data_IF_005685281486
#
_entry.id   IF_005685281486
#
_cell.length_a   1.000
_cell.length_b   1.000
_cell.length_c   1.000
_cell.angle_alpha   90.00
_cell.angle_beta   90.00
_cell.angle_gamma   90.00
#
_symmetry.space_group_name_H-M   'P 1'
#
loop_
_entity.id
_entity.type
_entity.pdbx_description
1 polymer ?
#
# COMPACT_ATOMS: atom_id res chain seq x y z
N UNK A 1 -17.95 -14.90 -12.25
CA UNK A 1 -16.77 -14.99 -10.94
C UNK A 1 -15.72 -14.20 -11.69
N UNK A 2 -15.04 -13.63 -10.53
CA UNK A 2 -13.83 -12.56 -10.74
C UNK A 2 -12.71 -13.60 -10.73
N UNK A 3 -11.55 -12.98 -10.66
CA UNK A 3 -10.15 -13.74 -10.51
C UNK A 3 -9.91 -13.69 -9.09
N UNK A 4 -10.41 -13.13 -8.46
CA UNK A 4 -10.14 -13.41 -7.03
C UNK A 4 -11.34 -13.64 -6.06
N UNK A 5 -12.41 -14.61 -7.11
CA UNK A 5 -13.22 -14.85 -5.86
C UNK A 5 -13.11 -16.34 -4.90
N UNK A 6 -13.52 -16.11 -3.76
CA UNK A 6 -13.08 -16.55 -3.08
C UNK A 6 -11.79 -16.02 -2.34
N UNK A 7 -11.26 -15.27 -2.40
CA UNK A 7 -9.72 -14.98 -1.69
C UNK A 7 -10.51 -13.59 -0.53
N UNK A 8 -9.49 -13.19 0.19
CA UNK A 8 -9.29 -12.10 1.05
C UNK A 8 -7.94 -11.42 0.69
N UNK A 9 -8.44 -10.45 1.19
CA UNK A 9 -7.09 -9.19 1.06
C UNK A 9 -6.88 -8.18 1.78
N UNK A 10 -5.79 -7.66 2.26
CA UNK A 10 -6.08 -6.50 3.30
C UNK A 10 -5.30 -5.38 2.29
N UNK A 11 -5.74 -4.42 2.62
CA UNK A 11 -5.07 -3.36 2.32
C UNK A 11 -4.99 -2.28 3.14
N UNK A 12 -4.17 -2.13 3.30
CA UNK A 12 -3.82 -0.95 4.70
C UNK A 12 -3.62 0.66 3.84
N UNK A 13 -4.09 1.55 4.70
CA UNK A 13 -4.52 2.77 4.57
C UNK A 13 -5.38 3.36 3.03
N UNK A 14 -6.26 2.44 2.82
CA UNK A 14 -7.41 2.14 2.62
C UNK A 14 -8.61 2.70 2.43
N UNK A 15 -8.87 3.91 3.18
CA UNK A 15 -10.03 4.48 3.28
C UNK A 15 -10.15 5.78 2.24
N UNK A 16 -9.16 6.26 1.69
CA UNK A 16 -9.00 7.16 1.01
C UNK A 16 -7.91 6.46 -0.24
N UNK A 17 -7.60 7.14 -1.10
CA UNK A 17 -6.89 7.80 -2.02
C UNK A 17 -6.44 6.24 -3.21
N UNK A 18 -5.24 6.09 -3.21
CA UNK A 18 -4.75 5.08 -3.95
C UNK A 18 -5.60 3.96 -3.30
N UNK A 19 -5.15 3.46 -1.88
CA UNK A 19 -5.76 2.43 -1.10
C UNK A 19 -6.96 2.13 -1.31
N UNK A 20 -7.85 3.10 -1.35
CA UNK A 20 -9.43 3.32 -1.41
C UNK A 20 -9.53 2.57 -3.05
N UNK A 21 -8.81 3.02 -3.85
CA UNK A 21 -9.27 2.29 -4.87
C UNK A 21 -8.44 0.93 -5.32
N UNK A 22 -7.69 0.76 -4.90
CA UNK A 22 -7.17 -0.95 -4.80
C UNK A 22 -8.22 -1.51 -4.40
N UNK A 23 -8.68 -0.93 -3.10
CA UNK A 23 -9.69 -2.19 -1.96
C UNK A 23 -11.11 -2.15 -2.99
N UNK A 24 -11.86 -1.41 -3.85
CA UNK A 24 -12.46 -1.33 -4.15
C UNK A 24 -12.29 -2.26 -5.69
N UNK A 25 -11.37 -2.25 -6.27
CA UNK A 25 -10.51 -2.57 -7.66
C UNK A 25 -10.90 -4.43 -7.12
N UNK A 26 -9.78 -4.89 -6.17
CA UNK A 26 -9.74 -6.25 -5.58
C UNK A 26 -11.14 -6.82 -5.20
N UNK A 27 -12.43 -5.77 -4.48
CA UNK A 27 -13.76 -6.26 -4.48
C UNK A 27 -14.34 -6.43 -5.37
N UNK A 28 -14.27 -6.01 -6.79
CA UNK A 28 -15.08 -6.28 -7.59
C UNK A 28 -14.69 -6.90 -8.65
N UNK A 29 -13.28 -7.79 -8.12
CA UNK A 29 -12.80 -8.86 -9.26
C UNK A 29 -13.37 -9.85 -7.67
N UNK A 30 -14.26 -10.17 -7.09
CA UNK A 30 -14.47 -11.18 -5.74
C UNK A 30 -13.97 -11.47 -4.85
N UNK A 31 -12.55 -11.01 -4.49
CA UNK A 31 -12.20 -10.60 -3.24
C UNK A 31 -12.83 -10.07 -1.99
N UNK A 32 -12.83 -10.51 -0.57
CA UNK A 32 -13.22 -9.68 0.58
C UNK A 32 -11.81 -9.18 1.24
N UNK A 33 -12.46 -7.86 1.42
CA UNK A 33 -11.06 -6.89 1.86
C UNK A 33 -11.26 -6.49 3.09
N UNK A 34 -10.51 -6.66 3.91
CA UNK A 34 -10.39 -6.18 5.71
C UNK A 34 -9.96 -4.23 4.90
N UNK A 35 -10.75 -3.55 5.22
CA UNK A 35 -10.02 -2.48 4.95
C UNK A 35 -9.45 -1.61 6.64
N UNK A 36 -8.88 -0.89 5.87
CA UNK A 36 -8.10 0.08 7.37
C UNK A 36 -8.04 1.37 7.36
N UNK A 37 -7.91 2.28 7.86
CA UNK A 37 -7.22 3.28 7.95
C UNK A 37 -6.80 4.18 9.47
N UNK A 38 -6.38 5.17 9.64
CA UNK A 38 -6.54 6.21 10.94
C UNK A 38 -7.64 6.37 11.39
N UNK A 39 -8.50 7.05 10.19
CA UNK A 39 -9.76 7.16 11.01
C UNK A 39 -11.13 6.15 10.45
N UNK A 40 -11.59 6.67 11.17
CA UNK A 40 -13.13 5.90 11.42
C UNK A 40 -14.08 6.00 9.99
N UNK A 41 -14.49 7.32 9.71
CA UNK A 41 -15.33 7.61 8.91
C UNK A 41 -15.09 7.14 7.21
N UNK A 42 -13.74 7.40 6.88
CA UNK A 42 -12.97 6.73 5.40
C UNK A 42 -13.13 5.81 5.17
N UNK A 43 -12.93 4.71 6.45
CA UNK A 43 -13.07 3.42 6.51
C UNK A 43 -14.39 2.71 5.83
N UNK A 44 -14.80 3.78 6.83
CA UNK A 44 -16.95 2.97 6.46
C UNK A 44 -17.07 3.53 5.48
N UNK A 45 -16.82 4.27 5.15
CA UNK A 45 -16.89 5.38 3.21
C UNK A 45 -16.94 3.91 2.35
N UNK A 46 -15.33 3.79 2.57
CA UNK A 46 -14.77 2.63 1.68
C UNK A 46 -15.23 1.25 1.54
N UNK A 47 -15.97 0.81 2.90
CA UNK A 47 -16.76 -0.19 3.11
C UNK A 47 -18.07 -0.28 2.32
N UNK A 48 -19.02 0.78 2.57
CA UNK A 48 -20.14 1.13 2.06
C UNK A 48 -19.78 1.08 0.64
N UNK A 49 -19.08 1.54 0.06
CA UNK A 49 -18.55 1.35 -1.56
C UNK A 49 -18.59 -0.22 -2.03
N UNK A 50 -17.90 -0.60 -0.98
CA UNK A 50 -17.58 -2.26 -1.78
C UNK A 50 -18.83 -3.00 -1.58
N UNK A 51 -19.70 -2.49 -0.34
CA UNK A 51 -20.75 -3.14 -0.41
C UNK A 51 -21.99 -2.68 -1.20
N UNK A 52 -21.97 -1.68 -2.00
CA UNK A 52 -22.76 -1.11 -2.93
C UNK A 52 -22.60 -1.90 -4.36
N UNK A 53 -21.49 -2.27 -4.72
CA UNK A 53 -20.85 -3.36 -5.89
C UNK A 53 -21.61 -4.74 -5.43
N UNK A 54 -21.88 -5.26 -4.46
CA UNK A 54 -22.06 -6.67 -4.13
C UNK A 54 -20.79 -6.97 -3.68
N UNK A 55 -19.70 -6.54 -3.34
CA UNK A 55 -18.54 -6.84 -2.61
C UNK A 55 -18.46 -7.00 -0.76
N UNK A 56 -17.85 -7.64 -0.47
CA UNK A 56 -17.65 -8.00 1.47
C UNK A 56 -16.47 -7.29 1.76
N UNK A 57 -16.37 -6.45 3.17
CA UNK A 57 -15.44 -5.54 3.46
C UNK A 57 -15.93 -5.98 4.87
N UNK A 58 -14.47 -5.97 6.07
CA UNK A 58 -14.49 -5.52 7.11
C UNK A 58 -13.98 -4.23 7.65
N UNK A 59 -13.57 -3.50 8.64
CA UNK A 59 -12.80 -2.69 8.99
C UNK A 59 -12.02 -3.26 9.82
N UNK A 60 -10.56 -2.95 10.11
CA UNK A 60 -9.19 -3.15 11.38
C UNK A 60 -8.73 -1.77 11.02
N UNK A 61 -9.42 -0.91 11.79
CA UNK A 61 -8.98 1.08 12.04
C UNK A 61 -8.21 0.96 13.10
N UNK A 62 -7.50 1.98 12.91
CA UNK A 62 -5.92 2.38 13.88
C UNK A 62 -4.97 2.50 12.96
N UNK A 63 -4.13 3.40 14.08
CA UNK A 63 -2.51 3.72 13.56
C UNK A 63 -1.79 1.80 13.23
N UNK A 64 -1.52 2.03 12.05
CA UNK A 64 -0.47 0.52 11.44
C UNK A 64 0.81 0.77 12.03
N UNK A 65 1.66 1.67 12.69
CA UNK A 65 2.69 1.56 13.65
C UNK A 65 2.37 1.04 14.74
N UNK A 66 1.08 0.70 15.49
CA UNK A 66 1.19 -0.03 16.62
C UNK A 66 1.75 -1.00 16.94
N UNK A 67 2.32 -1.65 17.72
CA UNK A 67 3.38 -2.88 18.05
C UNK A 67 2.42 -4.27 17.89
N UNK A 68 0.61 -4.46 17.98
CA UNK A 68 -0.47 -5.46 17.99
C UNK A 68 -0.87 -5.16 16.77
N UNK A 69 -0.53 -4.11 16.07
CA UNK A 69 -1.50 -3.76 14.59
C UNK A 69 -1.24 -5.05 13.84
N UNK A 70 -0.05 -5.15 13.29
CA UNK A 70 0.01 -6.07 12.52
C UNK A 70 -0.73 -8.18 12.55
N UNK A 71 -1.21 -8.57 13.62
CA UNK A 71 -1.24 -9.45 14.66
C UNK A 71 -2.91 -9.28 14.31
N UNK A 72 -3.37 -8.13 14.84
CA UNK A 72 -4.58 -8.18 14.71
C UNK A 72 -5.16 -7.63 13.43
N UNK A 73 -4.85 -7.06 12.50
CA UNK A 73 -4.95 -7.33 10.96
C UNK A 73 -5.26 -8.61 10.10
N UNK A 74 -4.02 -9.40 10.49
CA UNK A 74 -3.68 -10.77 10.35
C UNK A 74 -5.03 -11.17 10.75
N UNK A 75 -5.38 -11.37 12.19
CA UNK A 75 -6.36 -11.50 12.79
C UNK A 75 -7.71 -11.54 12.42
N UNK A 76 -8.25 -10.60 12.13
CA UNK A 76 -9.34 -9.69 11.65
C UNK A 76 -9.30 -10.42 9.92
N UNK A 77 -8.89 -10.51 9.21
CA UNK A 77 -9.04 -11.40 7.90
C UNK A 77 -9.31 -12.69 7.94
N UNK A 78 -8.55 -13.35 9.02
CA UNK A 78 -8.66 -14.65 9.01
C UNK A 78 -9.90 -15.05 9.58
N UNK A 79 -9.96 -14.34 10.83
CA UNK A 79 -11.35 -14.83 11.70
C UNK A 79 -12.52 -14.37 10.79
N UNK A 80 -12.41 -13.01 10.82
CA UNK A 80 -13.94 -12.64 10.01
C UNK A 80 -14.39 -13.01 8.48
N UNK A 81 -12.88 -12.51 7.75
CA UNK A 81 -13.09 -13.23 6.44
C UNK A 81 -13.09 -14.54 5.80
N UNK A 82 -11.95 -15.53 6.70
CA UNK A 82 -12.13 -16.84 6.48
C UNK A 82 -10.70 -17.36 5.80
N UNK A 83 -9.81 -16.20 5.95
CA UNK A 83 -8.40 -16.48 4.92
C UNK A 83 -7.43 -15.26 4.75
N UNK A 84 -6.70 -15.50 4.57
CA UNK A 84 -5.42 -14.56 3.75
C UNK A 84 -4.93 -14.61 2.63
N UNK A 85 -4.88 -13.79 1.95
CA UNK A 85 -4.29 -14.57 0.53
C UNK A 85 -3.75 -13.25 -0.29
N UNK A 86 -4.18 -11.91 0.10
CA UNK A 86 -3.53 -10.58 -0.72
C UNK A 86 -3.13 -9.87 0.44
N UNK A 87 -2.22 -9.15 0.32
CA UNK A 87 -1.92 -8.34 1.37
C UNK A 87 -1.00 -7.23 0.50
N UNK A 88 -1.71 -5.93 0.86
CA UNK A 88 -1.46 -4.58 -0.20
C UNK A 88 -1.21 -3.27 0.92
N UNK A 89 0.84 -3.38 1.38
CA UNK A 89 0.84 -2.38 2.25
C UNK A 89 1.13 -1.15 1.83
N UNK A 90 0.20 -0.29 1.88
CA UNK A 90 -0.10 1.13 1.09
C UNK A 90 -0.25 2.24 1.91
N UNK A 91 -0.45 1.87 3.45
CA UNK A 91 -0.56 3.11 4.34
C UNK A 91 1.00 4.17 4.25
N UNK A 92 0.74 4.76 4.40
CA UNK A 92 1.69 6.01 4.26
C UNK A 92 1.60 7.46 4.13
N UNK A 93 2.61 8.72 4.42
CA UNK A 93 2.35 9.61 4.26
C UNK A 93 3.94 10.60 4.02
N UNK A 94 4.24 11.56 3.53
CA UNK A 94 5.46 11.89 3.51
C UNK A 94 5.62 13.42 4.97
N UNK A 95 7.01 13.25 5.52
CA UNK A 95 6.87 14.38 6.61
C UNK A 95 7.78 14.94 5.86
N UNK A 96 8.36 15.47 5.31
CA UNK A 96 9.49 16.27 4.31
C UNK A 96 10.34 17.41 5.43
N UNK A 97 11.62 17.47 5.33
CA UNK A 97 12.36 18.44 5.46
C UNK A 97 13.86 18.26 4.78
N UNK A 98 14.38 19.34 4.82
CA UNK A 98 16.28 18.95 4.28
C UNK A 98 16.84 18.70 5.55
N UNK A 99 18.22 17.71 4.92
CA UNK A 99 19.04 16.65 6.09
C UNK A 99 19.17 17.77 6.79
N UNK A 100 19.62 19.06 7.59
CA UNK A 100 20.17 19.81 8.52
C UNK A 100 19.48 20.52 9.26
N UNK A 101 17.66 20.32 8.78
CA UNK A 101 16.52 20.55 9.53
C UNK A 101 15.65 19.58 10.15
N UNK A 102 15.88 18.26 9.35
CA UNK A 102 14.72 17.03 9.57
C UNK A 102 15.37 16.65 10.86
N UNK A 103 14.20 16.20 11.93
CA UNK A 103 13.97 16.00 13.09
C UNK A 103 14.23 14.73 13.05
N UNK A 104 14.90 13.99 14.47
CA UNK A 104 14.53 12.76 14.60
C UNK A 104 13.03 12.13 14.67
N UNK A 105 12.15 12.69 15.10
CA UNK A 105 10.91 12.33 15.04
C UNK A 105 10.36 12.12 13.58
N UNK A 106 10.93 13.09 12.81
CA UNK A 106 10.16 13.06 11.28
C UNK A 106 10.85 11.95 10.31
N UNK A 107 12.40 11.55 10.81
CA UNK A 107 12.94 10.40 10.39
C UNK A 107 12.30 8.77 11.30
N UNK A 108 12.15 8.63 12.23
CA UNK A 108 10.97 7.56 12.98
C UNK A 108 9.57 7.58 12.27
N UNK A 109 9.23 8.33 12.17
CA UNK A 109 7.57 8.88 11.95
C UNK A 109 7.29 7.22 10.64
N UNK A 110 8.49 8.50 9.56
CA UNK A 110 8.54 7.72 8.02
C UNK A 110 8.94 6.42 8.15
N UNK A 111 10.05 6.30 8.59
CA UNK A 111 10.73 4.61 9.01
C UNK A 111 9.64 3.97 9.34
N UNK A 112 8.76 4.14 10.56
CA UNK A 112 7.67 3.23 11.42
C UNK A 112 6.67 2.95 10.33
N UNK A 113 5.95 4.03 9.75
CA UNK A 113 5.23 3.97 8.96
C UNK A 113 5.12 2.73 7.71
N UNK A 114 6.56 3.15 6.93
CA UNK A 114 7.06 2.65 5.70
C UNK A 114 7.60 1.08 5.68
N UNK A 115 8.82 0.81 6.96
CA UNK A 115 9.03 0.12 7.04
C UNK A 115 8.50 -0.93 8.14
N UNK A 116 8.60 -0.24 9.36
CA UNK A 116 8.82 -1.19 10.54
C UNK A 116 7.26 -1.96 10.46
N UNK A 117 6.05 -0.86 9.93
CA UNK A 117 4.33 -1.31 9.84
C UNK A 117 4.17 -2.39 9.07
N UNK A 118 4.96 -2.12 7.91
CA UNK A 118 5.10 -3.22 6.30
C UNK A 118 5.31 -5.06 7.55
N UNK A 119 6.87 -4.58 7.94
CA UNK A 119 7.02 -6.01 8.24
C UNK A 119 6.86 -6.37 9.53
N UNK A 120 5.86 -5.61 10.56
CA UNK A 120 5.03 -6.39 11.69
C UNK A 120 4.47 -7.30 10.98
N UNK A 121 3.50 -6.41 9.89
CA UNK A 121 2.27 -7.17 9.29
C UNK A 121 3.01 -8.36 8.68
N UNK A 122 3.68 -8.22 7.96
CA UNK A 122 4.19 -9.80 7.40
C UNK A 122 4.76 -10.12 8.48
N UNK A 123 5.52 -9.97 9.41
CA UNK A 123 5.82 -11.14 10.48
C UNK A 123 4.62 -11.96 11.46
N UNK A 124 3.58 -10.84 11.07
CA UNK A 124 2.71 -11.90 11.97
C UNK A 124 1.70 -12.77 10.67
N UNK A 125 2.00 -12.32 9.45
CA UNK A 125 1.50 -13.84 8.66
C UNK A 125 2.24 -14.38 8.50
N UNK A 126 3.38 -14.50 8.43
CA UNK A 126 4.46 -15.63 8.52
C UNK A 126 3.93 -17.00 8.91
N UNK A 127 3.38 -17.20 10.25
CA UNK A 127 3.05 -18.43 11.14
C UNK A 127 1.65 -19.10 10.19
N UNK A 128 0.45 -18.01 10.08
CA UNK A 128 -0.62 -18.22 9.45
C UNK A 128 -0.26 -18.93 8.19
N UNK A 129 0.50 -17.93 7.48
CA UNK A 129 1.16 -18.71 5.81
C UNK A 129 1.86 -20.28 5.88
N UNK A 130 2.48 -20.43 6.81
CA UNK A 130 3.12 -21.73 6.67
C UNK A 130 2.11 -22.93 7.39
N UNK A 131 1.39 -22.86 7.87
CA UNK A 131 0.51 -23.69 8.81
C UNK A 131 -0.50 -23.95 7.24
N UNK A 132 -1.24 -23.01 6.77
CA UNK A 132 -2.20 -22.93 5.34
C UNK A 132 -1.35 -23.39 4.07
N UNK A 133 -0.05 -23.59 4.23
CA UNK A 133 0.86 -23.73 3.11
C UNK A 133 0.62 -25.65 3.10
N UNK A 134 1.32 -26.23 4.31
CA UNK A 134 1.17 -27.22 4.95
C UNK A 134 -0.59 -27.72 5.23
N UNK A 135 -1.14 -27.65 4.89
CA UNK A 135 -2.65 -27.99 4.84
C UNK A 135 -2.85 -28.25 3.56
N UNK A 136 -2.65 -27.15 2.37
CA UNK A 136 -3.02 -27.15 1.57
C UNK A 136 -2.17 -28.01 0.65
N UNK A 137 -0.59 -28.08 1.24
CA UNK A 137 0.02 -29.55 0.54
C UNK A 137 -0.03 -30.75 0.46
N UNK A 138 -0.90 -31.04 2.28
CA UNK A 138 -1.25 -32.30 2.11
C UNK A 138 -2.32 -32.55 1.35
N UNK A 139 -3.10 -31.75 0.84
CA UNK A 139 -4.71 -31.64 -0.20
C UNK A 139 -4.09 -31.83 -1.24
N UNK A 140 -2.69 -31.73 -2.18
CA UNK A 140 -2.65 -31.70 -3.09
C UNK A 140 -2.80 -30.11 -3.89
N UNK A 141 -3.04 -28.87 -3.26
CA UNK A 141 -3.20 -28.28 -3.78
C UNK A 141 -2.39 -26.67 -3.55
N UNK A 142 -2.25 -26.13 -4.55
CA UNK A 142 -1.03 -25.18 -4.30
C UNK A 142 -1.96 -23.41 -4.81
N UNK A 143 -1.52 -22.80 -3.77
CA UNK A 143 -2.83 -21.59 -3.67
C UNK A 143 -1.34 -20.15 -3.32
N UNK A 144 -1.24 -19.83 -4.55
CA UNK A 144 -0.52 -18.48 -4.44
C UNK A 144 -1.28 -17.26 -3.82
N UNK A 145 -0.11 -16.78 -2.90
CA UNK A 145 -0.40 -15.55 -2.27
C UNK A 145 0.28 -15.01 -2.72
N UNK A 146 -0.42 -13.34 -2.91
CA UNK A 146 0.59 -12.26 -3.11
C UNK A 146 0.54 -11.13 -1.77
N UNK A 147 2.04 -10.87 -1.75
CA UNK A 147 2.23 -9.29 -0.96
C UNK A 147 2.54 -8.46 -2.47
N UNK A 148 1.98 -7.12 -2.37
CA UNK A 148 2.67 -5.78 -2.88
C UNK A 148 2.75 -4.46 -2.08
N UNK A 149 4.21 -4.09 -2.22
CA UNK A 149 4.66 -3.10 -1.26
C UNK A 149 4.45 -2.22 -2.34
N UNK A 150 4.09 -0.97 -1.57
CA UNK A 150 4.25 0.53 -2.00
C UNK A 150 5.12 0.89 -1.73
N UNK A 151 6.25 1.20 -3.11
CA UNK A 151 7.42 2.54 -3.27
C UNK A 151 6.74 3.59 -3.80
N UNK A 152 8.15 4.22 -3.61
CA UNK A 152 7.98 5.77 -4.43
C UNK A 152 9.31 5.75 -5.70
N UNK A 153 9.29 6.54 -6.86
CA UNK A 153 10.25 6.92 -7.78
C UNK A 153 11.22 7.74 -6.64
N UNK A 154 10.74 8.41 -5.69
CA UNK A 154 11.61 9.11 -4.63
C UNK A 154 12.83 8.02 -3.97
N UNK A 155 12.53 6.38 -3.61
CA UNK A 155 13.29 5.40 -3.24
C UNK A 155 13.89 4.72 -4.09
N UNK A 156 13.49 5.26 -5.97
CA UNK A 156 14.45 4.60 -6.86
C UNK A 156 15.58 5.57 -7.20
N UNK A 157 15.02 6.99 -7.42
CA UNK A 157 16.38 7.81 -7.05
C UNK A 157 16.50 9.17 -6.77
N UNK A 158 15.97 9.35 -5.18
CA UNK A 158 16.04 10.30 -4.53
C UNK A 158 15.01 11.44 -4.97
N UNK A 159 14.82 12.42 -4.12
CA UNK A 159 14.27 13.36 -4.33
C UNK A 159 15.15 14.36 -3.00
N UNK A 160 14.95 15.83 -3.22
CA UNK A 160 15.68 16.57 -2.48
C UNK A 160 14.47 16.94 -1.29
N UNK A 161 15.21 16.89 0.13
CA UNK A 161 13.93 17.17 1.01
C UNK A 161 12.89 16.27 1.82
N UNK A 162 13.80 14.82 1.06
CA UNK A 162 13.16 13.80 1.72
C UNK A 162 14.03 12.41 2.10
N UNK A 163 15.33 12.48 2.51
CA UNK A 163 16.45 11.97 3.15
C UNK A 163 15.26 10.76 3.82
N UNK A 164 14.53 11.10 4.70
CA UNK A 164 13.57 9.74 5.44
C UNK A 164 13.32 9.12 4.90
N UNK A 165 11.71 9.95 3.88
CA UNK A 165 11.04 9.17 2.64
C UNK A 165 11.49 8.38 1.83
N UNK A 166 12.73 9.17 1.30
CA UNK A 166 13.71 7.96 0.19
C UNK A 166 14.44 6.91 0.71
N UNK A 167 14.73 6.87 1.56
CA UNK A 167 15.44 5.78 2.53
C UNK A 167 14.67 4.34 3.01
N UNK A 168 13.11 5.10 3.15
CA UNK A 168 12.08 4.30 3.78
C UNK A 168 11.55 3.26 2.58
N UNK A 169 11.27 4.17 1.39
CA UNK A 169 11.04 3.56 -0.01
C UNK A 169 11.81 3.00 -0.62
N UNK A 170 13.36 2.93 -0.57
CA UNK A 170 14.14 2.79 -0.63
C UNK A 170 14.57 0.70 -0.02
N UNK A 171 14.34 1.09 1.46
CA UNK A 171 14.22 0.05 2.04
C UNK A 171 12.99 -1.25 2.02
N UNK A 172 11.75 -0.50 1.10
CA UNK A 172 10.63 -1.59 0.67
C UNK A 172 11.30 -2.06 -0.45
N UNK A 173 12.04 -1.72 -0.98
CA UNK A 173 12.42 -2.70 -2.43
C UNK A 173 13.60 -3.67 -2.21
N UNK A 174 14.16 -3.48 -1.02
CA UNK A 174 15.49 -4.44 -0.30
C UNK A 174 14.33 -5.76 0.25
N UNK A 175 13.14 -5.58 1.39
CA UNK A 175 12.82 -6.14 1.93
C UNK A 175 11.65 -7.33 1.09
N UNK A 176 11.22 -6.55 -0.31
CA UNK A 176 10.27 -7.02 -1.44
C UNK A 176 11.20 -8.68 -2.03
N UNK A 177 12.66 -8.01 -2.24
CA UNK A 177 13.61 -9.16 -3.07
C UNK A 177 13.50 -10.01 -2.12
N UNK A 178 14.20 -9.57 -0.70
CA UNK A 178 14.36 -10.76 0.22
C UNK A 178 13.07 -11.60 0.04
N UNK A 179 11.72 -11.57 0.74
CA UNK A 179 11.10 -11.75 1.35
C UNK A 179 10.49 -12.67 -0.06
N UNK A 180 10.61 -12.66 -1.72
CA UNK A 180 10.32 -13.52 -2.75
C UNK A 180 11.52 -14.83 -2.77
N UNK A 181 12.52 -14.29 -1.90
CA UNK A 181 13.07 -15.43 -1.72
C UNK A 181 13.03 -16.85 -0.93
N UNK A 182 12.60 -16.04 0.30
CA UNK A 182 12.58 -16.88 1.62
C UNK A 182 10.81 -17.47 1.39
N UNK A 183 9.89 -16.33 0.74
CA UNK A 183 8.50 -17.09 0.74
C UNK A 183 8.47 -17.76 -0.60
N UNK A 184 9.17 -17.88 -1.29
CA UNK A 184 8.73 -18.79 -2.70
C UNK A 184 8.45 -20.04 -2.23
N UNK A 185 9.04 -21.10 -1.84
CA UNK A 185 8.87 -22.07 -1.35
C UNK A 185 7.14 -22.16 -0.79
N UNK A 186 6.94 -21.20 -0.41
CA UNK A 186 4.99 -21.46 0.57
C UNK A 186 4.42 -20.86 -1.37
N UNK A 187 4.58 -20.74 -1.91
CA UNK A 187 4.02 -20.24 -3.31
C UNK A 187 3.71 -18.99 -2.75
N UNK A 188 4.03 -17.92 -2.32
CA UNK A 188 3.95 -16.38 -2.19
C UNK A 188 4.93 -15.74 -3.35
N UNK A 189 4.29 -14.99 -4.26
CA UNK A 189 5.04 -14.03 -5.01
C UNK A 189 5.31 -12.17 -3.91
N UNK A 190 6.07 -11.99 -3.98
CA UNK A 190 6.72 -10.72 -3.04
C UNK A 190 6.85 -9.38 -4.35
N UNK A 191 5.72 -8.61 -4.74
CA UNK A 191 6.45 -7.57 -5.67
C UNK A 191 5.89 -6.06 -4.67
N UNK A 192 6.53 -5.26 -5.73
CA UNK A 192 6.50 -3.73 -5.19
C UNK A 192 6.37 -3.00 -6.47
N UNK A 193 5.44 -1.89 -6.21
CA UNK A 193 4.98 -0.87 -7.26
C UNK A 193 5.83 0.78 -6.62
N UNK A 194 6.51 0.88 -7.51
CA UNK A 194 7.34 2.36 -7.21
C UNK A 194 6.57 3.11 -8.14
N UNK A 195 5.59 4.32 -7.39
CA UNK A 195 4.68 5.62 -8.15
C UNK A 195 5.96 6.60 -8.31
N UNK A 196 5.69 7.65 -9.69
CA UNK A 196 5.65 8.76 -9.68
C UNK A 196 4.77 9.64 -9.30
N UNK A 197 4.23 10.71 -9.90
CA UNK A 197 3.02 11.91 -9.59
C UNK A 197 2.03 11.09 -10.07
N UNK A 198 1.03 10.52 -8.69
CA UNK A 198 0.18 10.18 -8.61
C UNK A 198 -0.84 11.32 -7.82
N UNK A 199 -2.04 11.86 -8.59
CA UNK A 199 -2.86 13.10 -7.99
C UNK A 199 -4.05 12.54 -6.85
N UNK A 200 -3.49 12.90 -5.53
CA UNK A 200 -4.10 12.25 -4.35
C UNK A 200 -4.52 13.84 -3.36
N UNK A 201 -5.07 13.14 -2.36
CA UNK A 201 -5.01 14.88 -1.16
C UNK A 201 -3.87 15.18 -0.88
N UNK A 202 -3.15 14.12 -0.80
CA UNK A 202 -1.68 14.39 -0.38
C UNK A 202 -0.97 15.21 -1.22
N UNK A 203 -1.35 15.44 -2.75
CA UNK A 203 -0.82 16.28 -4.00
C UNK A 203 -1.57 17.29 -4.32
N UNK A 204 -2.81 17.31 -3.95
CA UNK A 204 -3.57 17.78 -3.89
C UNK A 204 -3.31 19.44 -4.20
N UNK A 205 -3.70 20.19 -5.54
CA UNK A 205 -2.92 21.61 -6.18
C UNK A 205 -3.41 22.63 -5.11
N UNK A 206 -2.82 23.45 -3.89
CA UNK A 206 -2.71 24.52 -3.56
C UNK A 206 -2.31 25.85 -4.29
N UNK A 207 -3.42 27.09 -4.13
CA UNK A 207 -3.11 28.33 -4.31
C UNK A 207 -1.68 28.81 -4.33
N UNK A 208 -1.35 29.86 -5.24
CA UNK A 208 -0.18 30.53 -4.21
C UNK A 208 0.00 31.12 -2.47
N UNK A 209 0.65 30.76 -2.02
CA UNK A 209 0.69 30.89 -0.76
C UNK A 209 -0.02 29.93 0.46
N UNK A 210 -0.64 29.49 -0.40
CA UNK A 210 -1.58 28.74 0.56
C UNK A 210 -0.57 27.06 0.86
N UNK A 211 -0.59 27.17 2.39
CA UNK A 211 -0.27 25.78 2.92
C UNK A 211 -1.33 24.47 3.20
N UNK A 212 -1.34 23.45 3.01
CA UNK A 212 -2.49 22.47 3.67
C UNK A 212 -1.69 21.87 4.47
N UNK A 213 -2.49 21.57 5.15
CA UNK A 213 -2.00 20.52 6.45
C UNK A 213 -3.14 19.50 6.45
N UNK A 214 -2.94 18.27 7.11
CA UNK A 214 -3.66 17.36 7.69
C UNK A 214 -2.78 16.87 9.29
N UNK A 215 -3.47 16.49 9.88
CA UNK A 215 -3.61 15.40 11.03
C UNK A 215 -2.96 14.15 10.99
N UNK A 216 -2.14 13.51 11.77
CA UNK A 216 -1.80 12.28 11.14
C UNK A 216 -1.21 11.67 12.68
N UNK A 217 -2.15 11.50 13.32
CA UNK A 217 -1.67 10.37 14.90
C UNK A 217 -1.01 11.53 15.92
N UNK A 218 -2.22 12.94 15.89
CA UNK A 218 -1.55 13.55 16.71
C UNK A 218 -0.42 14.77 16.10
N UNK A 219 0.03 14.59 14.72
CA UNK A 219 1.18 15.58 13.98
C UNK A 219 0.96 16.21 13.09
N UNK A 220 0.98 17.39 12.93
CA UNK A 220 0.52 18.76 11.76
C UNK A 220 1.77 18.33 10.72
N UNK A 221 1.02 17.54 9.89
CA UNK A 221 2.01 17.30 8.41
C UNK A 221 1.57 18.26 7.08
N UNK A 222 2.48 19.03 6.73
CA UNK A 222 2.10 19.31 5.30
C UNK A 222 1.84 18.72 4.57
N UNK A 223 0.94 19.25 3.43
CA UNK A 223 0.26 18.01 2.16
C UNK A 223 -0.14 19.33 1.50
N UNK A 224 -0.12 18.80 0.01
CA UNK A 224 -0.77 19.54 -1.00
C UNK A 224 0.72 20.31 -2.38
N UNK A 225 0.99 20.24 -3.04
CA UNK A 225 1.98 21.11 -4.30
C UNK A 225 1.55 22.40 -4.78
N UNK A 226 2.26 23.18 -4.27
CA UNK A 226 1.54 24.56 -5.20
C UNK A 226 1.76 24.12 -6.97
N UNK A 227 0.45 24.66 -7.37
CA UNK A 227 -0.25 24.52 -8.87
C UNK A 227 1.01 24.71 -9.90
N UNK A 228 2.22 25.92 -9.72
CA UNK A 228 3.40 25.75 -10.64
C UNK A 228 4.03 24.77 -10.63
N UNK A 229 4.27 24.13 -9.22
CA UNK A 229 5.08 22.72 -9.32
C UNK A 229 4.08 21.41 -10.37
N UNK A 230 3.14 21.70 -9.82
CA UNK A 230 2.19 20.29 -10.87
C UNK A 230 2.29 20.65 -12.51
N UNK A 231 2.35 21.86 -13.30
CA UNK A 231 2.31 22.49 -13.96
C UNK A 231 3.78 21.79 -14.46
N UNK A 232 4.99 21.76 -13.95
CA UNK A 232 6.35 21.63 -14.39
C UNK A 232 6.47 20.06 -14.29
N UNK A 233 5.70 19.27 -13.14
CA UNK A 233 5.68 18.04 -13.27
C UNK A 233 5.14 17.20 -14.64
N UNK A 234 3.79 17.75 -14.63
CA UNK A 234 3.21 17.14 -16.07
C UNK A 234 3.75 17.74 -16.92
N UNK A 235 4.61 18.83 -16.98
CA UNK A 235 5.55 18.80 -18.35
C UNK A 235 6.66 17.81 -18.67
N UNK A 236 7.00 17.64 -17.80
CA UNK A 236 8.23 16.36 -17.43
C UNK A 236 7.63 14.70 -17.36
N UNK A 237 6.25 14.18 -17.59
CA UNK A 237 5.80 13.54 -17.65
C UNK A 237 5.33 13.06 -19.00
N UNK A 238 5.82 12.36 -19.96
CA UNK A 238 5.66 12.10 -21.43
C UNK A 238 4.01 11.83 -21.36
N UNK A 239 3.11 11.65 -20.93
CA UNK A 239 2.11 11.33 -20.98
C UNK A 239 0.79 12.34 -20.31
N UNK A 240 1.50 13.58 -20.58
CA UNK A 240 1.26 15.13 -20.02
C UNK A 240 0.62 15.31 -19.06
N UNK A 241 0.27 14.19 -17.82
CA UNK A 241 -0.76 14.25 -16.71
C UNK A 241 0.23 13.16 -15.37
N UNK A 242 -0.06 13.76 -14.60
CA UNK A 242 0.25 12.71 -13.08
C UNK A 242 -0.96 11.69 -13.16
N UNK A 243 -0.83 10.38 -12.36
CA UNK A 243 -1.87 9.49 -12.85
C UNK A 243 -2.75 9.38 -11.74
N UNK A 244 -4.24 8.95 -12.10
CA UNK A 244 -5.03 8.96 -11.16
C UNK A 244 -4.79 7.98 -10.33
N UNK A 245 -5.34 7.94 -8.76
CA UNK A 245 -5.74 6.50 -7.85
C UNK A 245 -6.13 5.47 -8.58
N UNK A 246 -6.74 5.39 -9.58
CA UNK A 246 -8.12 4.43 -10.11
C UNK A 246 -6.75 3.52 -10.98
N UNK A 247 -5.88 4.20 -12.26
CA UNK A 247 -4.79 3.67 -12.67
C UNK A 247 -3.55 3.42 -12.13
N UNK A 248 -3.26 3.81 -10.57
CA UNK A 248 -2.64 3.35 -9.92
C UNK A 248 -2.82 2.15 -9.39
N UNK A 249 -4.41 2.16 -8.62
CA UNK A 249 -4.81 0.89 -8.34
C UNK A 249 -4.52 -0.34 -9.25
N UNK A 250 -4.73 0.10 -11.26
CA UNK A 250 -4.66 -1.07 -11.47
C UNK A 250 -3.13 -1.78 -11.60
N UNK A 251 -2.12 -0.76 -11.62
CA UNK A 251 -1.07 -0.84 -11.39
C UNK A 251 -0.15 -1.99 -10.09
N UNK A 252 -1.09 -1.72 -9.21
CA UNK A 252 -0.61 -2.53 -8.33
C UNK A 252 -1.86 -4.34 -8.10
N UNK A 253 -2.92 -4.12 -8.49
CA UNK A 253 -3.69 -5.39 -9.79
C UNK A 253 -3.16 -6.42 -10.33
N UNK A 254 -2.35 -5.32 -11.12
CA UNK A 254 -1.55 -6.66 -11.77
C UNK A 254 -0.39 -7.44 -10.97
N UNK A 255 -0.51 -7.19 -9.96
CA UNK A 255 0.71 -8.31 -8.99
C UNK A 255 -0.49 -8.88 -7.78
N UNK A 256 -1.51 -8.62 -7.70
CA UNK A 256 -2.42 -9.41 -6.92
C UNK A 256 -3.64 -10.13 -7.65
N UNK A 257 -3.44 -10.18 -9.18
CA UNK A 257 -3.97 -11.30 -9.68
C UNK A 257 -3.12 -12.76 -10.14
N UNK A 258 -4.07 -13.43 -10.59
CA UNK A 258 -3.16 -15.18 -10.82
C UNK A 258 -2.26 -14.87 -12.31
N UNK A 259 -2.37 -13.83 -13.17
CA UNK A 259 -1.78 -13.40 -14.54
C UNK A 259 0.04 -13.15 -13.76
N UNK A 260 -0.21 -12.85 -12.65
CA UNK A 260 1.54 -12.84 -11.91
C UNK A 260 1.71 -14.10 -11.18
N UNK A 261 1.40 -15.10 -11.15
CA UNK A 261 1.58 -16.14 -10.82
C UNK A 261 3.08 -16.39 -10.31
N UNK A 262 3.93 -16.26 -11.71
CA UNK A 262 5.16 -16.45 -11.94
C UNK A 262 6.26 -15.32 -11.76
N UNK A 263 5.54 -14.43 -11.04
CA UNK A 263 6.21 -12.62 -10.80
C UNK A 263 6.64 -12.51 -9.85
N UNK A 264 7.45 -12.62 -9.02
CA UNK A 264 8.05 -12.23 -8.00
C UNK A 264 9.54 -11.52 -8.04
N UNK A 265 9.37 -10.67 -6.62
CA UNK A 265 10.90 -9.45 -6.41
C UNK A 265 11.37 -8.59 -7.45
N UNK A 266 10.31 -8.01 -8.20
CA UNK A 266 10.25 -6.85 -9.23
C UNK A 266 9.46 -5.89 -8.25
N UNK A 267 10.42 -4.93 -8.83
CA UNK A 267 9.79 -3.66 -8.79
C UNK A 267 9.23 -2.93 -10.12
N UNK A 268 7.88 -2.22 -10.23
CA UNK A 268 7.22 -1.80 -11.61
C UNK A 268 7.43 -0.70 -10.76
N UNK A 269 8.15 -0.01 -11.71
CA UNK A 269 7.85 2.03 -11.91
C UNK A 269 6.86 2.18 -12.80
N UNK A 270 6.10 3.42 -11.84
CA UNK A 270 5.04 3.98 -12.78
C UNK A 270 4.69 5.34 -13.06
N UNK A 271 5.16 5.69 -13.44
CA UNK A 271 5.50 7.11 -13.86
C UNK A 271 5.26 8.09 -15.24
N UNK A 272 4.30 7.50 -15.89
CA UNK A 272 3.60 7.89 -17.06
C UNK A 272 4.77 8.30 -18.34
N UNK A 273 6.16 7.58 -17.89
CA UNK A 273 6.79 8.00 -19.35
C UNK A 273 8.55 8.13 -18.62
N UNK A 274 8.22 8.95 -17.34
CA UNK A 274 9.36 10.21 -16.45
C UNK A 274 10.39 9.05 -15.91
#
# INVERSE_FOLDING_TARGET
>A
MGQLDGKVAIVTGSGRGIGQQVALRLARDGAAVVVNDLDDAPAKETIALIEKIGGRAVACNGDVTAKDFGERIVNTAVQQLGGLHVIVNNAGYTWDNVIQKMTDEQWYAIMDVHVTAPFRILRAFAPYLREQFEKESKQGQRIVRKVVQISSTSGVRGNAGQVNYSSAKAAVTGMTRTLAKEWGRYAVTVNCVAFGYIQTRLTKPLAEGEAGTIDVAGRTVKVGVQGARIAAMNQMIPLGRGGLPEEAAGAIYLFCSPDSDFVSGQTLVVTGGA
#
